data_IF_428848060164
#
_entry.id   IF_428848060164
#
_cell.length_a   1.000
_cell.length_b   1.000
_cell.length_c   1.000
_cell.angle_alpha   90.00
_cell.angle_beta   90.00
_cell.angle_gamma   90.00
#
_symmetry.space_group_name_H-M   'P 1'
#
loop_
_entity.id
_entity.type
_entity.pdbx_description
1 polymer ?
#
# COMPACT_ATOMS: atom_id res chain seq x y z
N UNK A 1 1.87 -14.23 -12.96
CA UNK A 1 3.11 -13.80 -13.53
C UNK A 1 2.60 -14.56 -15.03
N UNK A 2 2.28 -15.06 -15.33
CA UNK A 2 2.96 -16.13 -16.55
C UNK A 2 1.45 -15.36 -17.45
N UNK A 3 0.40 -15.30 -17.50
CA UNK A 3 -0.50 -14.59 -18.12
C UNK A 3 -0.34 -13.02 -18.15
N UNK A 4 0.04 -12.38 -17.30
CA UNK A 4 0.63 -10.64 -17.38
C UNK A 4 1.27 -10.60 -18.66
N UNK A 5 2.64 -11.88 -18.66
CA UNK A 5 3.64 -12.22 -20.09
C UNK A 5 3.42 -12.21 -21.30
N UNK A 6 2.21 -12.99 -20.87
CA UNK A 6 1.35 -13.66 -22.49
C UNK A 6 0.72 -12.34 -22.79
N UNK A 7 -0.38 -11.87 -21.67
CA UNK A 7 -1.11 -10.43 -22.47
C UNK A 7 0.19 -9.58 -22.72
N UNK A 8 1.15 -9.35 -22.18
CA UNK A 8 1.95 -7.82 -22.58
C UNK A 8 2.46 -8.52 -24.27
N UNK A 9 2.63 -9.96 -24.22
CA UNK A 9 3.49 -10.58 -25.79
C UNK A 9 2.30 -10.28 -26.82
N UNK A 10 0.81 -11.05 -26.67
CA UNK A 10 0.09 -11.16 -27.88
C UNK A 10 -0.46 -9.62 -27.87
N UNK A 11 -0.90 -9.00 -27.17
CA UNK A 11 -1.07 -7.61 -27.21
C UNK A 11 -0.54 -6.51 -27.42
N UNK A 12 1.11 -7.03 -28.18
CA UNK A 12 1.96 -6.30 -28.70
C UNK A 12 2.35 -4.60 -27.19
N UNK A 13 2.30 -5.05 -26.29
CA UNK A 13 2.77 -3.89 -25.37
C UNK A 13 1.71 -3.01 -25.30
N UNK A 14 0.11 -3.08 -25.81
CA UNK A 14 -0.76 -2.59 -25.17
C UNK A 14 -0.75 -2.29 -24.01
N UNK A 15 -1.54 -1.01 -23.43
CA UNK A 15 -2.05 -1.26 -21.88
C UNK A 15 -2.96 -2.29 -21.41
N UNK A 16 -2.26 -2.51 -19.95
CA UNK A 16 -3.22 -3.65 -19.71
C UNK A 16 -3.74 -3.37 -18.22
N UNK A 17 -5.15 -3.95 -18.46
CA UNK A 17 -5.74 -3.50 -17.13
C UNK A 17 -6.16 -4.94 -16.08
N UNK A 18 -5.66 -4.82 -15.35
CA UNK A 18 -5.78 -5.86 -14.11
C UNK A 18 -7.53 -6.15 -13.31
N UNK A 19 -7.96 -6.31 -13.32
CA UNK A 19 -9.51 -6.82 -12.38
C UNK A 19 -8.91 -7.55 -11.11
N UNK A 20 -8.47 -6.97 -10.09
CA UNK A 20 -8.63 -8.17 -8.86
C UNK A 20 -7.79 -8.98 -8.69
N UNK A 21 -6.80 -9.83 -9.39
CA UNK A 21 -5.88 -10.67 -9.42
C UNK A 21 -6.09 -11.50 -7.90
N UNK A 22 -6.76 -12.30 -7.76
CA UNK A 22 -6.85 -13.18 -6.50
C UNK A 22 -6.23 -13.93 -6.43
N UNK A 23 -5.31 -14.06 -6.11
CA UNK A 23 -4.53 -15.05 -5.52
C UNK A 23 -4.86 -16.42 -4.94
N UNK A 24 -5.72 -16.37 -3.76
CA UNK A 24 -6.60 -17.61 -3.14
C UNK A 24 -8.51 -17.19 -3.18
N UNK A 25 -9.04 -17.82 -3.12
CA UNK A 25 -10.30 -17.51 -2.99
C UNK A 25 -10.68 -17.59 -1.64
N UNK A 26 -10.11 -18.31 -0.75
CA UNK A 26 -10.47 -18.41 0.95
C UNK A 26 -11.17 -17.03 1.51
N UNK A 27 -10.97 -16.02 0.73
CA UNK A 27 -11.11 -14.84 1.58
C UNK A 27 -12.03 -13.80 1.47
N UNK A 28 -13.43 -14.14 1.29
CA UNK A 28 -14.51 -13.43 1.40
C UNK A 28 -14.56 -12.55 2.06
N UNK A 29 -15.08 -11.02 2.02
CA UNK A 29 -14.71 -9.79 3.20
C UNK A 29 -13.49 -9.47 3.49
N UNK A 30 -12.19 -10.40 2.25
CA UNK A 30 -10.72 -9.39 2.21
C UNK A 30 -10.17 -9.42 1.50
N UNK A 31 -11.29 -9.87 0.01
CA UNK A 31 -11.01 -9.61 -1.56
C UNK A 31 -10.15 -8.80 -1.58
N UNK A 32 -10.26 -7.63 -1.35
CA UNK A 32 -9.75 -6.37 -1.26
C UNK A 32 -7.94 -6.23 -1.24
N UNK A 33 -8.08 -7.36 0.18
CA UNK A 33 -6.38 -7.18 0.64
C UNK A 33 -5.24 -8.53 0.09
N UNK A 34 -6.47 -9.77 -0.84
CA UNK A 34 -5.80 -10.54 -1.59
C UNK A 34 -5.84 -10.00 -2.70
N UNK A 35 -6.52 -9.41 -3.51
CA UNK A 35 -6.23 -8.60 -4.64
C UNK A 35 -4.94 -7.14 -4.84
N UNK A 36 -4.52 -7.07 -3.43
CA UNK A 36 -3.72 -6.00 -3.33
C UNK A 36 -2.32 -6.99 -3.73
N UNK A 37 -1.92 -8.28 -3.31
CA UNK A 37 -1.24 -8.84 -2.90
C UNK A 37 -1.00 -9.12 -4.57
N UNK A 38 -2.37 -9.69 -5.15
CA UNK A 38 -2.21 -10.53 -6.63
C UNK A 38 -1.94 -8.86 -7.48
N UNK A 39 -2.65 -7.93 -7.19
CA UNK A 39 -2.38 -6.58 -7.50
C UNK A 39 -0.86 -5.74 -7.89
N UNK A 40 -0.45 -6.15 -7.21
CA UNK A 40 1.24 -5.80 -6.47
C UNK A 40 1.48 -6.72 -7.73
N UNK A 41 2.25 -7.85 -7.63
CA UNK A 41 2.47 -8.77 -8.61
C UNK A 41 2.13 -8.47 -9.87
N UNK A 42 1.47 -8.72 -10.01
CA UNK A 42 0.83 -7.93 -11.37
C UNK A 42 1.50 -6.37 -12.31
N UNK A 43 1.22 -5.56 -11.52
CA UNK A 43 1.66 -4.34 -11.67
C UNK A 43 3.26 -4.39 -12.32
N UNK A 44 4.09 -5.66 -10.78
CA UNK A 44 5.30 -5.34 -11.09
C UNK A 44 5.92 -6.06 -12.50
N UNK A 45 4.51 -7.45 -12.60
CA UNK A 45 5.37 -8.12 -13.85
C UNK A 45 4.47 -7.30 -15.40
N UNK A 46 4.09 -6.42 -15.24
CA UNK A 46 3.89 -5.38 -16.43
C UNK A 46 2.21 -4.85 -16.68
N UNK A 47 1.41 -5.27 -15.62
CA UNK A 47 0.05 -4.82 -15.58
C UNK A 47 0.24 -2.90 -15.56
N UNK A 48 -0.79 -2.19 -16.33
CA UNK A 48 -0.02 -0.88 -16.64
C UNK A 48 -1.72 -0.37 -15.88
N UNK A 49 -2.62 -0.98 -15.44
CA UNK A 49 -3.74 -0.59 -14.28
C UNK A 49 -4.43 -1.68 -13.11
N UNK A 50 -4.52 -1.36 -12.23
CA UNK A 50 -5.27 -1.98 -11.12
C UNK A 50 -6.73 -1.48 -10.57
N UNK A 51 -7.57 -2.39 -11.22
CA UNK A 51 -8.71 -2.08 -10.53
C UNK A 51 -8.61 -2.15 -9.02
N UNK A 52 -9.45 -1.27 -8.42
CA UNK A 52 -9.61 -1.54 -6.53
C UNK A 52 -10.97 -2.65 -6.21
N UNK A 53 -10.94 -3.36 -5.29
CA UNK A 53 -12.02 -4.71 -5.05
C UNK A 53 -12.34 -3.82 -3.35
N UNK A 54 -13.34 -3.89 -3.57
CA UNK A 54 -14.15 -3.79 -1.87
C UNK A 54 -13.94 -4.95 -1.22
N UNK A 55 -14.18 -4.65 0.02
CA UNK A 55 -14.67 -5.43 1.20
C UNK A 55 -15.99 -6.52 0.89
N UNK A 56 -16.89 -5.95 0.18
CA UNK A 56 -17.92 -6.36 0.13
C UNK A 56 -17.76 -7.01 -1.22
N UNK A 57 -16.35 -7.59 -1.95
CA UNK A 57 -16.73 -7.92 -3.25
C UNK A 57 -17.22 -9.43 -3.28
N UNK A 58 -17.75 -9.86 -4.14
CA UNK A 58 -19.02 -10.88 -3.92
C UNK A 58 -19.82 -10.92 -3.19
N UNK A 59 -19.82 -10.49 -1.95
CA UNK A 59 -20.85 -10.36 -0.62
C UNK A 59 -22.08 -9.89 -1.20
N UNK A 60 -21.83 -8.56 -1.48
CA UNK A 60 -23.02 -7.62 -1.63
C UNK A 60 -22.65 -6.58 -1.86
N UNK A 61 -23.55 -5.15 -2.27
CA UNK A 61 -23.27 -3.75 -2.30
C UNK A 61 -22.12 -3.06 -1.47
N UNK A 62 -21.37 -2.47 -2.03
CA UNK A 62 -20.33 -1.50 -1.03
C UNK A 62 -21.18 -0.43 -0.83
N UNK A 63 -20.65 -0.16 -0.50
CA UNK A 63 -20.77 2.01 0.47
C UNK A 63 -19.79 1.97 0.26
N UNK A 64 -19.70 3.90 0.20
CA UNK A 64 -18.73 4.52 -0.07
C UNK A 64 -17.17 4.38 1.04
N UNK A 65 -17.68 3.60 2.22
CA UNK A 65 -16.38 3.97 2.88
C UNK A 65 -15.67 2.81 2.27
N UNK A 66 -16.48 1.10 1.95
CA UNK A 66 -15.69 -0.26 0.54
C UNK A 66 -14.99 0.29 0.34
N UNK A 67 -15.66 1.26 -0.94
CA UNK A 67 -15.16 2.05 -2.32
C UNK A 67 -13.58 2.81 -1.32
N UNK A 68 -13.47 3.22 -0.47
CA UNK A 68 -12.85 4.03 0.62
C UNK A 68 -11.78 3.01 0.45
N UNK A 69 -11.67 2.26 1.06
CA UNK A 69 -10.95 1.21 1.62
C UNK A 69 -10.19 0.58 0.58
N UNK A 70 -11.36 -0.11 -0.96
CA UNK A 70 -10.46 -0.68 -1.83
C UNK A 70 -9.70 -0.13 -2.28
N UNK A 71 -9.92 1.44 -2.62
CA UNK A 71 -9.12 1.66 -3.65
C UNK A 71 -7.59 2.85 -2.98
N UNK A 72 -7.49 2.99 -1.20
CA UNK A 72 -6.54 2.93 -0.79
C UNK A 72 -5.74 1.86 -0.91
N UNK A 73 -6.48 0.45 -0.52
CA UNK A 73 -5.51 -0.83 -0.75
C UNK A 73 -5.09 -0.92 -1.58
N UNK A 74 -5.91 -0.99 -3.16
CA UNK A 74 -5.09 -0.81 -4.75
C UNK A 74 -4.05 0.32 -4.46
N UNK A 75 -4.51 1.20 -4.30
CA UNK A 75 -2.92 2.21 -4.03
C UNK A 75 -1.85 1.87 -3.38
N UNK A 76 -1.79 1.04 -2.77
CA UNK A 76 -0.76 0.27 -1.40
C UNK A 76 -0.05 -0.33 -2.49
N UNK A 77 -0.89 -1.55 -3.47
CA UNK A 77 -0.53 -2.46 -4.08
C UNK A 77 0.32 -1.84 -5.44
N UNK A 78 -0.31 -0.84 -6.09
CA UNK A 78 0.14 0.25 -7.00
C UNK A 78 2.17 0.46 -6.99
N UNK A 79 1.62 1.46 -5.60
CA UNK A 79 3.09 1.73 -4.50
C UNK A 79 4.23 0.75 -4.67
N UNK A 80 3.89 -0.45 -4.13
CA UNK A 80 4.54 -1.67 -4.00
C UNK A 80 5.07 -1.86 -5.38
N UNK A 81 4.23 -1.86 -6.45
CA UNK A 81 4.70 -2.62 -8.00
C UNK A 81 5.39 -1.54 -8.50
N UNK A 82 5.17 -0.13 -8.62
CA UNK A 82 6.15 1.15 -8.77
C UNK A 82 7.46 0.71 -8.34
N UNK A 83 8.10 0.41 -6.76
CA UNK A 83 8.89 0.47 -5.96
C UNK A 83 9.83 -0.42 -6.73
N UNK A 84 9.20 -1.62 -7.02
CA UNK A 84 9.72 -2.99 -7.73
C UNK A 84 10.30 -3.16 -8.94
N UNK A 85 9.48 -2.22 -9.66
CA UNK A 85 9.81 -1.49 -11.17
C UNK A 85 11.19 -0.07 -10.96
N UNK A 86 11.25 -0.18 -9.72
CA UNK A 86 12.29 0.91 -10.44
C UNK A 86 12.20 2.28 -10.16
N UNK A 87 10.86 2.46 -9.86
CA UNK A 87 10.10 4.01 -10.33
C UNK A 87 11.09 5.35 -9.22
N UNK A 88 11.43 6.18 -9.63
CA UNK A 88 11.99 7.13 -9.29
C UNK A 88 11.55 7.68 -8.29
N UNK A 89 10.34 8.28 -8.55
CA UNK A 89 9.16 8.91 -7.67
C UNK A 89 8.87 7.99 -6.18
N UNK A 90 8.56 7.45 -6.88
CA UNK A 90 7.62 5.99 -5.71
C UNK A 90 8.88 5.98 -4.66
N UNK A 91 10.50 5.42 -5.41
CA UNK A 91 11.55 4.93 -4.17
C UNK A 91 11.52 6.58 -3.15
N UNK A 92 11.82 8.20 -4.32
CA UNK A 92 12.09 9.27 -3.26
C UNK A 92 10.99 9.40 -2.28
N UNK A 93 9.58 9.08 -2.45
CA UNK A 93 8.64 9.19 -1.46
C UNK A 93 8.65 8.24 -0.34
N UNK A 94 8.84 6.81 -0.50
CA UNK A 94 9.30 6.21 0.49
C UNK A 94 10.44 5.85 1.23
N UNK A 95 11.92 6.68 0.73
CA UNK A 95 12.92 6.97 1.07
C UNK A 95 12.74 7.94 2.15
N UNK A 96 11.74 9.34 1.86
CA UNK A 96 11.17 10.28 2.62
C UNK A 96 10.66 9.66 3.74
N UNK A 97 9.58 9.05 3.41
CA UNK A 97 8.65 8.10 4.76
C UNK A 97 9.49 7.42 5.62
N UNK A 98 10.33 6.73 5.25
CA UNK A 98 11.29 6.21 6.02
C UNK A 98 12.04 7.20 7.03
N UNK A 99 13.04 8.14 6.49
CA UNK A 99 13.27 8.79 7.05
C UNK A 99 12.53 9.92 8.23
N UNK A 100 11.23 10.35 7.67
CA UNK A 100 10.54 10.56 8.65
C UNK A 100 9.81 9.62 9.76
N UNK A 101 9.44 8.05 9.52
CA UNK A 101 9.72 7.13 10.99
C UNK A 101 11.11 7.56 11.69
N UNK A 102 12.14 7.46 11.25
CA UNK A 102 13.51 7.30 12.07
C UNK A 102 13.60 8.24 12.73
N UNK A 103 13.16 9.73 12.35
CA UNK A 103 13.30 11.15 13.11
C UNK A 103 11.83 11.43 14.12
N UNK A 104 10.96 10.39 13.73
CA UNK A 104 9.80 10.01 14.47
C UNK A 104 8.96 11.27 14.55
N UNK A 105 9.19 12.15 13.16
CA UNK A 105 8.37 13.05 13.08
C UNK A 105 6.91 12.91 12.36
N UNK A 106 5.84 13.15 12.80
CA UNK A 106 4.36 12.63 12.77
C UNK A 106 4.04 13.56 11.56
N UNK A 107 4.65 14.93 11.45
CA UNK A 107 4.09 15.80 10.48
C UNK A 107 4.67 14.98 8.84
N UNK A 108 6.05 15.26 8.85
CA UNK A 108 6.25 13.99 7.83
C UNK A 108 5.80 13.16 7.18
N UNK A 109 5.90 12.34 8.33
CA UNK A 109 5.15 10.85 7.81
C UNK A 109 3.55 11.72 6.95
N UNK A 110 2.48 12.33 8.21
CA UNK A 110 1.33 12.68 7.30
C UNK A 110 1.52 13.48 6.08
N UNK A 111 2.79 13.50 5.71
CA UNK A 111 2.66 14.41 4.41
C UNK A 111 3.01 13.02 3.18
N UNK A 112 3.76 12.15 3.23
CA UNK A 112 3.79 11.13 2.52
C UNK A 112 3.16 9.70 2.64
N UNK A 113 2.00 9.51 3.45
CA UNK A 113 1.09 8.60 4.04
C UNK A 113 0.07 8.72 2.58
N UNK A 114 -0.35 7.43 2.52
CA UNK A 114 -1.10 7.31 1.32
C UNK A 114 -2.44 7.54 1.67
N UNK A 115 -2.78 7.05 2.62
CA UNK A 115 -4.09 7.81 3.76
C UNK A 115 -4.04 8.36 5.46
N UNK A 116 -4.05 9.73 4.34
CA UNK A 116 -4.07 10.78 5.80
C UNK A 116 -5.31 10.81 6.34
N UNK A 117 -6.39 10.35 6.40
CA UNK A 117 -7.58 10.57 7.02
C UNK A 117 -7.41 9.14 8.27
N UNK A 118 -7.00 8.13 7.74
CA UNK A 118 -6.60 6.82 8.69
C UNK A 118 -5.35 7.32 9.11
N UNK A 119 -4.74 7.98 8.85
CA UNK A 119 -3.69 8.14 9.53
C UNK A 119 -3.61 9.29 11.08
N UNK A 120 -4.37 10.12 10.42
CA UNK A 120 -4.96 11.57 11.79
C UNK A 120 -5.52 10.66 12.72
N UNK A 121 -6.83 9.63 12.66
CA UNK A 121 -7.70 8.97 13.08
C UNK A 121 -7.02 8.43 13.95
N UNK A 122 -5.79 7.91 13.56
CA UNK A 122 -5.53 6.87 14.60
C UNK A 122 -4.50 7.34 15.59
N UNK A 123 -3.74 8.27 14.84
CA UNK A 123 -2.62 9.34 15.58
C UNK A 123 -3.58 10.22 16.83
N UNK A 124 -4.75 10.54 16.78
CA UNK A 124 -5.19 11.16 17.51
C UNK A 124 -5.40 10.89 18.59
N UNK A 125 -5.26 9.17 19.27
CA UNK A 125 -5.43 8.92 20.15
C UNK A 125 -3.85 9.05 21.18
N UNK A 126 -2.94 9.38 20.11
CA UNK A 126 -1.36 9.04 21.12
C UNK A 126 -0.87 10.71 20.76
N UNK A 127 -2.04 12.14 20.25
CA UNK A 127 -1.36 13.18 19.87
C UNK A 127 -0.53 13.82 21.29
N UNK A 128 -0.40 13.34 22.17
CA UNK A 128 0.17 14.16 22.96
C UNK A 128 1.64 13.16 23.59
N UNK A 129 2.04 12.23 22.66
CA UNK A 129 3.19 11.42 23.04
C UNK A 129 3.93 11.40 21.60
N UNK A 130 5.54 11.87 21.94
CA UNK A 130 6.46 12.14 21.16
C UNK A 130 6.73 10.54 20.37
N UNK A 131 6.56 9.58 20.80
CA UNK A 131 6.50 8.84 19.99
C UNK A 131 5.05 7.82 20.24
N UNK A 132 5.18 6.40 19.47
CA UNK A 132 3.62 5.53 19.66
C UNK A 132 4.38 4.61 20.72
N UNK A 133 2.77 4.08 21.39
CA UNK A 133 2.95 3.54 22.82
C UNK A 133 3.49 2.05 22.56
N UNK A 134 3.42 1.38 21.29
CA UNK A 134 3.45 0.09 20.68
C UNK A 134 4.70 -0.52 21.55
N UNK A 135 6.09 0.00 20.93
CA UNK A 135 7.35 -0.13 21.54
C UNK A 135 8.19 0.88 23.06
N UNK A 136 7.18 1.63 22.91
CA UNK A 136 8.05 2.58 24.46
C UNK A 136 9.68 2.45 24.49
N UNK A 137 9.55 2.30 25.93
CA UNK A 137 11.00 2.90 26.05
C UNK A 137 12.31 1.72 24.96
N UNK A 138 11.56 0.30 24.41
CA UNK A 138 12.33 -0.24 23.20
C UNK A 138 12.38 0.12 21.91
N UNK A 139 11.87 0.90 21.64
CA UNK A 139 11.57 1.67 20.02
C UNK A 139 13.02 1.81 19.55
N UNK A 140 13.59 1.22 18.33
CA UNK A 140 14.51 0.87 17.89
C UNK A 140 15.11 2.37 17.17
N UNK A 141 14.28 3.60 17.28
CA UNK A 141 14.02 4.55 16.91
C UNK A 141 14.82 5.57 17.76
N UNK A 142 14.66 5.10 19.10
CA UNK A 142 15.02 5.96 20.64
C UNK A 142 16.53 5.25 20.78
N UNK A 143 16.74 4.07 20.06
CA UNK A 143 17.93 3.66 21.27
C UNK A 143 18.82 4.51 20.42
N UNK A 144 20.21 5.17 21.31
CA UNK A 144 21.00 6.53 21.01
C UNK A 144 21.80 5.39 19.60
N UNK A 145 21.89 5.84 18.85
CA UNK A 145 22.98 5.04 17.58
C UNK A 145 24.50 5.42 18.57
N UNK A 146 25.10 4.35 18.98
CA UNK A 146 26.47 4.38 19.80
C UNK A 146 27.45 5.40 18.56
N UNK A 147 28.19 6.15 18.96
CA UNK A 147 28.56 6.90 17.43
C UNK A 147 29.86 5.86 17.78
N UNK A 148 29.76 5.34 16.38
CA UNK A 148 31.19 5.14 16.26
C UNK A 148 31.71 6.36 15.19
#
# INVERSE_FOLDING_TARGET
>A
ERNVNLAKKYCQGAPFYVLGPLPTDITPGYDHVSCAIGGALAGWKGADFICYVTPKEHIGLPDVNDVREGVIVAKIASHIADLARGNKEAIQRDYKMAQARREINWEKMLKYTIDRQKFIKLRKWESKRKYCSMCGPFCVFRIPKDKN
#
